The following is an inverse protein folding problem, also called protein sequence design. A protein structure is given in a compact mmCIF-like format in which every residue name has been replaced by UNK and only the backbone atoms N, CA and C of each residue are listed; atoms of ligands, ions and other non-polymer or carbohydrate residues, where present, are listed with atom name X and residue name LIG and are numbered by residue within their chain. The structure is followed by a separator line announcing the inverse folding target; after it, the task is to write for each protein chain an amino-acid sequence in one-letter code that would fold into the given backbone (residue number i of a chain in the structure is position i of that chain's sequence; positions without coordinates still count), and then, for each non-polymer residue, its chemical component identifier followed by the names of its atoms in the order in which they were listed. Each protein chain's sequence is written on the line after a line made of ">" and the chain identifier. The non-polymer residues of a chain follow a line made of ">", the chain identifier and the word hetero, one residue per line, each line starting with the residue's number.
data_IF_798606604829
#
_entry.id   IF_798606604829
#
_cell.length_a   1.000
_cell.length_b   1.000
_cell.length_c   1.000
_cell.angle_alpha   90.00
_cell.angle_beta   90.00
_cell.angle_gamma   90.00
#
_symmetry.space_group_name_H-M   'P 1'
#
loop_
_entity.id
_entity.type
_entity.pdbx_description
1 polymer ?
#
# COMPACT_ATOMS: atom_id res chain seq x y z
N UNK A 1 -1.99 4.40 -10.59
CA UNK A 1 -1.06 4.98 -10.03
C UNK A 1 0.43 4.79 -9.80
N UNK A 2 1.49 5.53 -9.91
CA UNK A 2 2.88 4.73 -9.64
C UNK A 2 3.78 5.26 -8.50
N UNK A 3 4.32 4.65 -7.80
CA UNK A 3 5.12 5.04 -6.32
C UNK A 3 6.78 4.40 -6.40
N UNK A 4 7.47 5.58 -6.33
CA UNK A 4 8.84 4.81 -6.37
C UNK A 4 9.03 4.41 -4.88
N UNK A 5 10.00 2.85 -5.08
CA UNK A 5 10.09 2.18 -3.93
C UNK A 5 11.82 2.87 -4.04
N UNK A 6 12.32 2.62 -2.88
CA UNK A 6 13.74 2.80 -1.98
C UNK A 6 14.06 1.91 -1.16
N UNK A 7 15.28 1.50 -0.59
CA UNK A 7 15.73 0.80 0.34
C UNK A 7 14.75 1.23 1.66
N UNK A 8 14.56 1.78 1.88
CA UNK A 8 13.99 2.65 3.30
C UNK A 8 12.50 2.33 2.97
N UNK A 9 12.09 2.01 2.25
CA UNK A 9 10.34 1.57 1.49
C UNK A 9 9.77 0.72 2.72
N UNK A 10 9.01 1.07 3.69
CA UNK A 10 8.49 0.36 4.34
C UNK A 10 7.04 0.10 4.20
N UNK A 11 5.84 -0.06 5.30
CA UNK A 11 4.33 -0.38 5.15
C UNK A 11 4.12 0.75 5.95
N UNK A 12 4.60 1.81 6.41
CA UNK A 12 3.73 2.76 6.59
C UNK A 12 3.59 4.03 5.45
N UNK A 13 5.13 3.74 4.59
CA UNK A 13 4.86 4.88 3.65
C UNK A 13 3.83 4.11 2.80
N UNK A 14 3.79 2.64 2.65
CA UNK A 14 2.87 1.72 1.65
C UNK A 14 1.66 1.85 1.66
N UNK A 15 1.00 1.33 2.98
CA UNK A 15 -0.59 1.08 3.46
C UNK A 15 -0.51 2.70 3.98
N UNK A 16 0.16 3.65 4.99
CA UNK A 16 -0.39 4.07 5.44
C UNK A 16 -0.19 4.63 6.73
N UNK A 17 0.23 5.86 7.36
CA UNK A 17 0.65 6.43 8.46
C UNK A 17 -0.23 7.16 9.70
N UNK A 18 -0.07 7.24 10.98
CA UNK A 18 -0.59 8.32 11.52
C UNK A 18 -0.16 9.92 11.29
N UNK A 19 -0.56 10.67 10.82
CA UNK A 19 0.08 12.21 10.77
C UNK A 19 0.39 12.99 12.38
N UNK A 20 1.13 13.49 12.11
CA UNK A 20 1.89 14.61 13.53
C UNK A 20 0.34 14.78 13.83
N UNK A 21 -0.83 15.39 13.47
CA UNK A 21 -2.37 15.92 14.04
C UNK A 21 -3.12 14.66 14.39
N UNK A 22 -2.88 14.75 15.76
CA UNK A 22 -3.56 13.62 16.74
C UNK A 22 -5.09 13.36 15.68
N UNK A 23 -5.44 12.35 15.65
CA UNK A 23 -6.76 11.41 14.82
C UNK A 23 -6.54 11.64 13.52
N UNK A 24 -5.52 11.99 12.64
CA UNK A 24 -5.34 12.06 11.29
C UNK A 24 -4.50 10.94 10.46
N UNK A 25 -5.07 9.88 9.68
CA UNK A 25 -4.22 9.15 9.05
C UNK A 25 -4.56 9.50 8.03
N UNK A 26 -3.24 9.02 7.42
CA UNK A 26 -3.18 9.24 5.86
C UNK A 26 -2.64 7.92 5.27
N UNK A 27 -3.53 7.39 4.71
CA UNK A 27 -3.65 6.30 3.54
C UNK A 27 -2.22 6.09 2.46
N UNK A 28 -1.93 5.28 2.60
CA UNK A 28 -0.23 5.04 1.16
C UNK A 28 -1.06 4.69 0.41
N UNK A 29 -0.23 4.74 -0.75
CA UNK A 29 -0.18 3.88 -2.15
C UNK A 29 -1.09 2.76 -2.22
N UNK A 30 -1.18 1.87 -1.42
CA UNK A 30 -1.60 0.55 -2.15
C UNK A 30 -3.16 0.36 -1.18
N UNK A 31 -4.08 1.01 -0.33
CA UNK A 31 -4.97 1.20 -0.04
C UNK A 31 -5.82 2.54 -0.50
N UNK A 32 -5.24 3.40 -1.17
CA UNK A 32 -5.46 4.32 -2.09
C UNK A 32 -5.46 3.95 -3.33
N UNK A 33 -4.73 3.04 -3.72
CA UNK A 33 -5.29 2.23 -5.61
C UNK A 33 -6.43 1.28 -5.16
N UNK A 34 -6.14 0.09 -4.52
CA UNK A 34 -7.50 -0.47 -3.74
C UNK A 34 -8.98 -0.09 -4.02
N UNK A 35 -8.82 1.24 -2.83
CA UNK A 35 -10.53 2.30 -2.76
C UNK A 35 -10.14 2.12 -4.11
N UNK A 36 -10.08 3.42 -5.24
CA UNK A 36 -9.94 3.65 -6.15
C UNK A 36 -10.28 2.95 -7.46
N UNK A 37 -10.00 1.42 -7.48
CA UNK A 37 -10.13 0.47 -7.90
C UNK A 37 -9.03 0.38 -9.45
N UNK A 38 -8.11 1.15 -9.51
CA UNK A 38 -6.62 1.68 -9.69
C UNK A 38 -5.77 0.82 -9.81
N UNK A 39 -4.61 0.81 -10.97
CA UNK A 39 -3.60 -0.44 -11.37
C UNK A 39 -2.61 0.58 -10.09
N UNK A 40 -1.85 -0.24 -9.17
CA UNK A 40 -0.66 0.35 -8.79
C UNK A 40 0.56 0.00 -9.47
N UNK A 41 1.64 0.68 -9.64
CA UNK A 41 2.84 0.43 -10.18
C UNK A 41 3.80 0.76 -9.10
N UNK A 42 4.36 -0.05 -8.44
CA UNK A 42 6.14 -0.27 -7.55
C UNK A 42 6.68 -0.38 -8.39
N UNK A 43 7.57 1.46 -8.89
CA UNK A 43 8.66 1.58 -9.77
C UNK A 43 10.11 0.84 -8.45
N UNK A 44 11.10 0.15 -9.12
CA UNK A 44 12.50 -0.06 -8.40
C UNK A 44 11.75 -0.90 -7.75
N UNK A 45 10.84 -1.75 -7.79
CA UNK A 45 10.44 -3.03 -6.69
C UNK A 45 11.26 -4.05 -6.07
N UNK A 46 12.77 -4.05 -6.62
CA UNK A 46 13.73 -4.79 -6.38
C UNK A 46 14.48 -4.37 -5.40
N UNK A 47 14.39 -2.55 -4.91
CA UNK A 47 14.52 -2.48 -3.21
C UNK A 47 13.95 -2.70 -2.58
N UNK A 48 12.60 -3.13 -2.64
CA UNK A 48 11.68 -4.25 -1.86
C UNK A 48 12.98 -5.29 -1.06
N UNK A 49 12.80 -5.55 0.19
CA UNK A 49 13.36 -6.91 0.25
C UNK A 49 12.34 -8.23 -0.36
N UNK A 50 12.58 -9.30 -0.02
CA UNK A 50 11.67 -10.36 -0.33
C UNK A 50 10.93 -10.58 0.86
N UNK A 51 10.99 -10.47 1.89
CA UNK A 51 9.88 -10.25 2.66
C UNK A 51 9.13 -9.36 2.50
N UNK A 52 9.68 -8.08 2.52
CA UNK A 52 8.19 -7.20 1.96
C UNK A 52 7.44 -6.91 0.93
N UNK A 53 8.04 -7.70 0.07
CA UNK A 53 7.21 -8.40 -1.45
C UNK A 53 6.31 -9.26 -1.22
N UNK A 54 6.34 -9.92 -0.14
CA UNK A 54 5.30 -11.11 0.76
C UNK A 54 4.50 -10.44 1.18
N UNK A 55 4.42 -9.34 2.20
CA UNK A 55 3.82 -8.80 2.60
C UNK A 55 3.03 -7.85 1.72
N UNK A 56 2.91 -7.06 1.41
CA UNK A 56 2.74 -6.40 0.08
C UNK A 56 1.58 -7.64 -0.42
N UNK A 57 1.89 -8.98 -0.73
CA UNK A 57 1.00 -9.95 -1.70
C UNK A 57 0.12 -10.19 -1.05
N UNK A 58 0.33 -10.19 0.19
CA UNK A 58 -0.67 -10.62 1.08
C UNK A 58 -1.72 -10.07 1.45
N UNK A 59 -1.36 -8.59 2.01
CA UNK A 59 -1.99 -7.37 2.10
C UNK A 59 -3.04 -6.96 0.75
N UNK A 60 -3.04 -7.38 -0.38
CA UNK A 60 -3.63 -6.82 -1.46
C UNK A 60 -4.73 -7.45 -1.86
N UNK A 61 -4.97 -8.75 -0.88
CA UNK A 61 -6.05 -9.83 -1.29
C UNK A 61 -6.96 -9.21 0.40
N UNK A 62 -6.63 -8.64 1.18
CA UNK A 62 -7.69 -8.01 2.74
C UNK A 62 -6.73 -7.24 3.21
N UNK A 63 -6.90 -5.96 2.99
CA UNK A 63 -6.21 -5.07 4.02
C UNK A 63 -6.92 -4.87 4.85
N UNK A 64 -6.80 -4.84 6.35
CA UNK A 64 -7.02 -4.10 7.41
C UNK A 64 -6.12 -3.47 8.20
N UNK A 65 -7.30 -2.18 8.03
CA UNK A 65 -6.21 -0.85 8.59
C UNK A 65 -6.86 -0.69 10.26
N UNK A 66 -5.79 -0.52 11.07
CA UNK A 66 -6.25 -0.61 12.16
C UNK A 66 -6.56 0.60 12.66
N UNK A 67 -6.20 1.74 12.66
CA UNK A 67 -6.44 3.38 12.53
C UNK A 67 -7.54 3.63 12.04
N UNK A 68 -7.98 3.36 11.37
CA UNK A 68 -9.71 3.45 10.93
C UNK A 68 -10.65 2.89 10.82
N UNK A 69 -10.09 0.87 11.29
CA UNK A 69 -11.06 0.27 11.87
C UNK A 69 -11.82 -0.31 10.40
N UNK A 70 -11.15 0.19 9.46
CA UNK A 70 -11.35 -0.04 8.04
C UNK A 70 -10.46 -1.19 7.20
N UNK A 71 -11.91 -2.40 6.75
CA UNK A 71 -11.71 -3.46 5.80
C UNK A 71 -11.33 -2.97 4.49
N UNK A 72 -10.31 -3.32 3.47
CA UNK A 72 -10.08 -2.26 1.87
C UNK A 72 -9.92 -4.09 1.34
N UNK A 73 -11.07 -4.02 0.11
CA UNK A 73 -10.89 -5.00 -0.36
C UNK A 73 -10.24 -4.50 -1.82
N UNK A 74 -9.81 -5.26 -2.69
CA UNK A 74 -9.06 -4.52 -4.16
C UNK A 74 -10.53 -4.59 -4.86
N UNK A 75 -10.82 -3.50 -5.52
CA UNK A 75 -11.58 -3.79 -6.72
C UNK A 75 -11.42 -4.42 -7.76
N UNK A 76 -12.16 -4.46 -8.67
CA UNK A 76 -12.06 -5.76 -10.06
C UNK A 76 -11.40 -5.23 -10.98
N UNK A 77 -10.90 -4.14 -10.61
CA UNK A 77 -9.92 -3.37 -11.95
C UNK A 77 -8.51 -3.47 -10.99
N UNK A 78 -8.06 -3.36 -9.82
CA UNK A 78 -7.49 -2.88 -8.97
C UNK A 78 -5.73 -4.00 -9.50
N UNK A 79 -4.95 -3.42 -10.20
CA UNK A 79 -3.84 -4.52 -10.35
C UNK A 79 -2.64 -3.47 -9.45
N UNK A 80 -1.73 -4.84 -9.13
CA UNK A 80 -0.41 -4.13 -8.05
C UNK A 80 0.63 -4.75 -9.27
N UNK A 81 1.77 -3.62 -9.95
CA UNK A 81 2.33 -3.86 -10.95
C UNK A 81 3.93 -3.58 -10.24
N UNK A 82 4.78 -4.91 -10.44
CA UNK A 82 6.63 -4.55 -10.00
C UNK A 82 7.01 -4.08 -11.37
N UNK A 83 7.68 -3.45 -11.52
CA UNK A 83 8.84 -2.55 -11.92
C UNK A 83 9.60 -2.40 -11.40
#
# INVERSE_FOLDING_TARGET
>A
MRHVCTADTDLDELVGRQSEWVGDFRYGPLPRAMKNDEELVLENSRELSAFMLAKVKILIWDLFVVETEERIHPGEHFRLILD
#
